data_IF_990393050743
#
_entry.id   IF_990393050743
#
_cell.length_a   1.000
_cell.length_b   1.000
_cell.length_c   1.000
_cell.angle_alpha   90.00
_cell.angle_beta   90.00
_cell.angle_gamma   90.00
#
_symmetry.space_group_name_H-M   'P 1'
#
loop_
_entity.id
_entity.type
_entity.pdbx_description
1 polymer ?
#
# COMPACT_ATOMS: atom_id res chain seq x y z
N UNK A 1 2.62 -10.67 -24.18
CA UNK A 1 2.77 -9.27 -25.22
C UNK A 1 3.19 -8.50 -24.76
N UNK A 2 1.52 -7.79 -24.59
CA UNK A 2 0.70 -6.27 -24.35
C UNK A 2 1.75 -6.72 -23.06
N UNK A 3 1.26 -6.96 -22.00
CA UNK A 3 2.02 -7.02 -20.61
C UNK A 3 3.33 -7.24 -20.81
N UNK A 4 4.03 -7.40 -21.45
CA UNK A 4 5.51 -7.27 -21.08
C UNK A 4 6.31 -6.02 -21.62
N UNK A 5 5.06 -5.72 -22.67
CA UNK A 5 5.83 -4.27 -23.13
C UNK A 5 5.27 -3.15 -22.05
N UNK A 6 3.90 -3.24 -21.44
CA UNK A 6 3.56 -2.75 -20.20
C UNK A 6 4.58 -2.18 -19.51
N UNK A 7 5.15 -3.69 -18.61
CA UNK A 7 5.84 -3.95 -17.59
C UNK A 7 7.11 -3.36 -18.14
N UNK A 8 7.80 -3.19 -19.19
CA UNK A 8 8.94 -2.65 -19.97
C UNK A 8 8.87 -1.41 -19.82
N UNK A 9 8.12 -0.56 -20.14
CA UNK A 9 7.43 0.72 -20.18
C UNK A 9 7.68 1.74 -18.49
N UNK A 10 6.62 0.51 -17.78
CA UNK A 10 6.21 1.09 -16.10
C UNK A 10 8.27 1.12 -15.54
N UNK A 11 9.12 -0.22 -15.93
CA UNK A 11 10.29 -0.07 -15.28
C UNK A 11 11.32 1.00 -15.72
N UNK A 12 10.69 1.07 -17.54
CA UNK A 12 11.60 2.54 -18.02
C UNK A 12 11.06 3.77 -17.29
N UNK A 13 9.99 4.22 -17.16
CA UNK A 13 9.29 5.03 -16.58
C UNK A 13 9.72 5.21 -14.48
N UNK A 14 9.93 4.62 -14.35
CA UNK A 14 10.36 4.35 -12.70
C UNK A 14 11.60 4.69 -12.77
N UNK A 15 12.58 4.15 -13.58
CA UNK A 15 13.69 4.90 -13.11
C UNK A 15 13.85 5.87 -13.78
N UNK A 16 13.37 6.90 -14.55
CA UNK A 16 13.30 8.10 -14.97
C UNK A 16 12.91 8.85 -14.03
N UNK A 17 11.29 8.63 -13.40
CA UNK A 17 11.08 9.40 -12.37
C UNK A 17 11.97 9.27 -11.64
N UNK A 18 12.83 7.85 -10.97
CA UNK A 18 13.63 8.33 -10.08
C UNK A 18 14.67 9.19 -10.14
N UNK A 19 15.44 9.36 -11.17
CA UNK A 19 16.28 10.64 -11.93
C UNK A 19 15.65 11.91 -11.95
N UNK A 20 14.58 12.33 -11.26
CA UNK A 20 13.88 13.29 -11.13
C UNK A 20 13.87 13.99 -9.72
N UNK A 21 13.87 12.96 -9.22
CA UNK A 21 14.30 13.43 -7.55
C UNK A 21 15.50 14.61 -7.20
N UNK A 22 16.57 14.96 -7.77
CA UNK A 22 17.47 16.18 -7.68
C UNK A 22 16.98 16.91 -8.38
N UNK A 23 15.85 16.86 -9.05
CA UNK A 23 15.17 18.50 -9.66
C UNK A 23 14.54 18.95 -9.04
N UNK A 24 13.86 18.48 -7.84
CA UNK A 24 12.58 18.72 -6.96
C UNK A 24 13.37 20.51 -6.54
N UNK A 25 12.43 21.74 -6.91
CA UNK A 25 12.94 22.54 -6.07
C UNK A 25 12.80 23.14 -4.85
N UNK A 26 11.07 22.69 -4.42
CA UNK A 26 10.60 22.25 -2.86
C UNK A 26 9.75 21.54 -2.51
N UNK A 27 9.36 21.26 -1.21
CA UNK A 27 9.23 20.58 -0.67
C UNK A 27 7.52 19.37 -1.01
N UNK A 28 7.03 20.34 -2.16
CA UNK A 28 5.59 20.36 -2.59
C UNK A 28 6.04 19.21 -3.64
N UNK A 29 6.99 19.57 -4.89
CA UNK A 29 7.34 18.85 -5.51
C UNK A 29 8.08 17.58 -4.76
N UNK A 30 9.04 17.55 -4.19
CA UNK A 30 9.48 16.62 -3.56
C UNK A 30 8.94 16.05 -2.95
N UNK A 31 7.15 15.84 -2.17
CA UNK A 31 6.67 14.87 -1.91
C UNK A 31 5.56 14.19 -3.04
N UNK A 32 5.39 15.32 -3.74
CA UNK A 32 4.67 14.58 -4.70
C UNK A 32 5.20 13.52 -6.07
N UNK A 33 6.52 14.08 -5.83
CA UNK A 33 7.70 13.45 -6.30
C UNK A 33 7.85 12.05 -5.38
N UNK A 34 8.00 12.00 -4.32
CA UNK A 34 8.67 10.46 -3.31
C UNK A 34 6.68 9.75 -3.65
N UNK A 35 6.12 9.99 -3.47
CA UNK A 35 4.40 9.18 -3.73
C UNK A 35 4.99 8.83 -4.78
N UNK A 36 4.90 9.47 -5.93
CA UNK A 36 4.52 8.94 -6.93
C UNK A 36 5.87 7.80 -7.45
N UNK A 37 7.07 8.02 -6.89
CA UNK A 37 8.23 7.25 -6.84
C UNK A 37 7.41 5.15 -6.23
N UNK A 38 7.35 5.18 -4.98
CA UNK A 38 6.52 4.54 -3.93
C UNK A 38 5.44 3.81 -4.87
N UNK A 39 4.66 4.60 -5.77
CA UNK A 39 3.13 4.23 -6.44
C UNK A 39 3.92 3.56 -7.73
N UNK A 40 5.12 3.80 -8.75
CA UNK A 40 5.77 3.01 -9.63
C UNK A 40 6.16 1.79 -9.07
N UNK A 41 6.70 2.15 -8.17
CA UNK A 41 7.09 0.21 -7.18
C UNK A 41 6.41 -0.49 -7.25
N UNK A 42 4.87 0.40 -6.47
CA UNK A 42 3.75 -0.93 -6.41
C UNK A 42 2.91 -0.99 -7.32
N UNK A 43 2.85 -0.34 -8.91
CA UNK A 43 2.53 -0.68 -10.05
C UNK A 43 3.72 -1.67 -11.09
N UNK A 44 4.88 -1.52 -10.70
CA UNK A 44 5.53 -3.30 -11.00
C UNK A 44 5.30 -4.25 -10.41
N UNK A 45 5.24 -3.78 -9.31
CA UNK A 45 4.85 -5.15 -8.17
C UNK A 45 3.28 -5.48 -8.83
N UNK A 46 2.60 -5.16 -9.13
CA UNK A 46 1.21 -5.61 -9.33
C UNK A 46 1.37 -6.33 -10.73
N UNK A 47 2.01 -5.53 -12.09
CA UNK A 47 2.21 -5.94 -13.12
C UNK A 47 3.03 -7.25 -13.31
N UNK A 48 4.22 -7.53 -11.97
CA UNK A 48 4.83 -8.72 -12.33
C UNK A 48 4.47 -9.94 -11.47
N UNK A 49 3.64 -9.86 -10.65
CA UNK A 49 2.28 -10.57 -10.14
C UNK A 49 1.60 -11.09 -11.21
N UNK A 50 0.68 -10.23 -12.19
CA UNK A 50 0.11 -10.30 -13.29
C UNK A 50 0.97 -11.41 -14.40
N UNK A 51 2.03 -11.06 -14.62
CA UNK A 51 3.08 -11.55 -15.16
C UNK A 51 3.72 -13.21 -14.99
N UNK A 52 3.71 -13.54 -13.68
CA UNK A 52 4.30 -14.83 -12.92
C UNK A 52 3.16 -16.03 -13.38
N UNK A 53 1.72 -15.60 -13.73
CA UNK A 53 1.23 -16.55 -14.41
C UNK A 53 0.20 -17.46 -12.80
N UNK A 54 0.42 -17.06 -11.74
CA UNK A 54 0.06 -17.78 -10.60
C UNK A 54 -1.40 -17.36 -10.29
N UNK A 55 -1.68 -16.45 -10.99
CA UNK A 55 -3.34 -16.10 -10.59
C UNK A 55 -4.47 -15.96 -11.60
N UNK A 56 -5.77 -15.85 -11.07
CA UNK A 56 -7.35 -16.11 -11.93
C UNK A 56 -6.87 -14.92 -12.69
N UNK A 57 -7.49 -14.96 -13.53
CA UNK A 57 -8.39 -13.67 -14.45
C UNK A 57 -8.75 -12.52 -13.75
N UNK A 58 -9.92 -12.80 -12.52
CA UNK A 58 -10.14 -11.93 -11.30
C UNK A 58 -8.89 -11.12 -10.68
N UNK A 59 -7.83 -11.99 -10.34
CA UNK A 59 -6.53 -11.80 -9.45
C UNK A 59 -6.00 -10.45 -10.68
N UNK A 60 -5.98 -10.79 -11.55
CA UNK A 60 -5.12 -10.27 -12.71
C UNK A 60 -6.14 -8.86 -13.14
N UNK A 61 -7.40 -8.76 -13.08
CA UNK A 61 -8.02 -7.95 -13.33
C UNK A 61 -8.13 -6.95 -12.36
N UNK A 62 -7.47 -7.22 -10.98
CA UNK A 62 -7.40 -6.75 -9.79
C UNK A 62 -6.14 -5.82 -9.68
N UNK A 63 -5.11 -7.34 -10.15
CA UNK A 63 -3.71 -6.10 -10.26
C UNK A 63 -3.69 -4.96 -10.98
N UNK A 64 -3.93 -5.14 -12.66
CA UNK A 64 -3.88 -3.81 -13.64
C UNK A 64 -4.77 -2.96 -12.90
N UNK A 65 -5.75 -3.41 -12.09
CA UNK A 65 -6.84 -1.99 -11.56
C UNK A 65 -6.20 -0.94 -11.06
N UNK A 66 -5.20 -2.00 -9.63
CA UNK A 66 -4.66 -1.32 -8.88
C UNK A 66 -3.46 -0.59 -9.26
N UNK A 67 -2.45 -1.22 -10.32
CA UNK A 67 -1.14 -0.72 -11.42
C UNK A 67 -1.58 0.59 -12.05
N UNK A 68 -3.49 0.87 -12.48
CA UNK A 68 -3.72 1.78 -13.16
C UNK A 68 -4.46 3.07 -12.56
N UNK A 69 -4.51 2.63 -10.79
CA UNK A 69 -5.01 2.91 -9.83
C UNK A 69 -4.14 3.94 -9.20
N UNK A 70 -3.13 3.52 -9.02
CA UNK A 70 -1.37 4.01 -8.49
C UNK A 70 -0.96 4.94 -9.76
N UNK A 71 -0.96 5.17 -10.78
CA UNK A 71 -0.28 5.74 -11.89
C UNK A 71 -1.45 6.91 -11.77
N UNK A 72 -2.89 7.25 -11.40
CA UNK A 72 -3.40 8.05 -11.49
C UNK A 72 -3.51 8.63 -9.83
N UNK A 73 -3.24 8.13 -9.09
CA UNK A 73 -2.97 8.86 -7.79
C UNK A 73 -1.46 9.58 -7.80
N UNK A 74 -0.55 9.03 -8.51
CA UNK A 74 0.76 10.09 -8.94
C UNK A 74 0.38 10.88 -9.46
N UNK A 75 -0.36 10.81 -10.29
CA UNK A 75 -0.85 12.27 -11.55
C UNK A 75 -1.67 13.42 -10.06
N UNK A 76 -2.60 12.66 -9.55
CA UNK A 76 -3.37 13.24 -8.53
C UNK A 76 -2.40 14.29 -8.00
N UNK A 77 -1.53 13.45 -6.60
CA UNK A 77 -0.48 14.48 -6.05
C UNK A 77 0.01 15.17 -6.50
N UNK A 78 0.40 15.59 -7.80
CA UNK A 78 1.02 16.78 -8.64
C UNK A 78 -0.02 18.04 -8.18
N UNK A 79 -1.13 17.16 -8.34
CA UNK A 79 -2.13 18.62 -8.89
C UNK A 79 -2.28 18.87 -7.72
N UNK A 80 -3.02 18.38 -6.71
CA UNK A 80 -3.29 18.34 -5.01
C UNK A 80 -2.40 19.57 -4.86
N UNK A 81 -1.03 19.36 -5.27
CA UNK A 81 -0.28 20.43 -4.66
C UNK A 81 0.60 21.57 -5.62
N UNK A 82 -0.51 21.43 -6.34
CA UNK A 82 0.11 22.51 -7.53
C UNK A 82 1.17 22.79 -8.49
N UNK A 83 1.94 21.47 -8.26
CA UNK A 83 3.43 21.38 -8.82
C UNK A 83 3.01 20.92 -10.25
N UNK A 84 2.17 20.08 -10.90
CA UNK A 84 2.02 19.45 -12.52
C UNK A 84 3.00 20.08 -13.24
N UNK A 85 3.47 21.32 -13.53
CA UNK A 85 3.59 22.04 -14.54
C UNK A 85 5.31 21.76 -14.98
N UNK A 86 6.17 21.28 -14.01
CA UNK A 86 7.45 21.11 -13.83
C UNK A 86 8.00 19.46 -13.84
N UNK A 87 7.23 19.13 -12.67
CA UNK A 87 7.52 17.19 -13.29
C UNK A 87 6.92 16.46 -13.98
N UNK A 88 5.58 16.96 -13.57
CA UNK A 88 4.90 15.76 -14.36
C UNK A 88 5.01 16.00 -15.44
N UNK A 89 5.43 17.04 -16.62
CA UNK A 89 6.00 16.76 -18.38
C UNK A 89 6.71 15.68 -18.45
N UNK A 90 7.95 16.14 -17.30
CA UNK A 90 9.14 14.74 -17.64
C UNK A 90 8.89 13.61 -17.51
N UNK A 91 7.49 12.89 -17.00
CA UNK A 91 7.44 11.93 -16.58
C UNK A 91 6.05 11.28 -17.32
N UNK A 92 5.80 11.79 -18.63
CA UNK A 92 5.02 11.24 -19.88
C UNK A 92 4.63 10.09 -20.16
N UNK A 93 4.20 9.46 -20.33
CA UNK A 93 4.34 7.99 -20.72
C UNK A 93 3.07 6.91 -21.30
N UNK A 94 3.16 5.92 -21.77
CA UNK A 94 2.02 5.28 -22.26
C UNK A 94 1.93 4.14 -21.37
N UNK A 95 2.37 4.22 -20.47
CA UNK A 95 1.86 2.99 -19.48
C UNK A 95 0.51 2.79 -18.77
N UNK A 96 -0.49 3.60 -18.33
CA UNK A 96 -1.49 4.02 -17.98
C UNK A 96 -2.11 3.68 -19.35
N UNK A 97 -1.88 3.58 -20.35
CA UNK A 97 -2.83 2.93 -21.85
C UNK A 97 -2.37 1.59 -21.91
N UNK A 98 -1.25 1.29 -21.67
CA UNK A 98 -1.19 -0.29 -21.96
C UNK A 98 -1.89 -1.27 -20.93
N UNK A 99 -2.00 -0.28 -19.80
CA UNK A 99 -2.53 -1.10 -18.49
C UNK A 99 -3.98 -1.50 -18.94
N UNK A 100 -4.46 0.06 -19.51
CA UNK A 100 -5.69 0.09 -19.90
C UNK A 100 -6.21 -1.02 -20.94
N UNK A 101 -5.24 -0.91 -21.86
CA UNK A 101 -5.45 -1.96 -22.93
C UNK A 101 -5.58 -3.75 -22.66
N UNK A 102 -4.98 -3.77 -21.49
CA UNK A 102 -4.66 -4.90 -21.00
C UNK A 102 -5.84 -5.39 -20.04
N UNK A 103 -6.55 -4.56 -18.92
CA UNK A 103 -7.53 -4.52 -18.23
C UNK A 103 -8.77 -4.84 -19.54
N UNK A 104 -8.86 -4.61 -20.72
CA UNK A 104 -9.85 -4.78 -21.48
C UNK A 104 -10.21 -5.82 -22.40
N UNK A 105 -8.36 -6.63 -21.96
CA UNK A 105 -8.60 -8.02 -23.20
C UNK A 105 -8.72 -8.79 -21.74
N UNK A 106 -8.33 -8.80 -20.49
CA UNK A 106 -8.45 -9.72 -19.55
C UNK A 106 -9.99 -9.85 -19.35
N UNK A 107 -10.81 -9.13 -19.40
CA UNK A 107 -12.46 -9.03 -19.33
C UNK A 107 -12.59 -9.69 -17.79
N UNK A 108 -11.62 -9.58 -16.94
CA UNK A 108 -12.04 -10.44 -15.40
C UNK A 108 -13.56 -10.40 -15.11
N UNK A 109 -14.59 -11.56 -15.07
CA UNK A 109 -15.76 -11.36 -15.05
C UNK A 109 -16.05 -10.79 -13.20
N UNK A 110 -16.91 -10.23 -13.00
CA UNK A 110 -17.16 -9.90 -11.78
C UNK A 110 -18.18 -10.88 -10.82
N UNK A 111 -16.66 -11.87 -10.06
CA UNK A 111 -17.37 -13.29 -9.29
C UNK A 111 -18.58 -12.83 -8.45
N UNK A 112 -19.56 -12.71 -8.10
CA UNK A 112 -20.38 -12.43 -7.01
C UNK A 112 -19.77 -13.12 -5.26
N UNK A 113 -19.67 -11.96 -4.57
CA UNK A 113 -19.07 -12.39 -3.50
C UNK A 113 -20.24 -13.02 -3.01
N UNK A 114 -19.57 -14.14 -2.36
CA UNK A 114 -20.39 -15.18 -1.62
C UNK A 114 -20.36 -15.77 -0.13
N UNK A 115 -20.76 -15.70 0.83
CA UNK A 115 -20.93 -15.79 2.40
C UNK A 115 -21.26 -17.39 2.95
N UNK A 116 -20.08 -17.48 3.34
CA UNK A 116 -20.82 -19.24 4.31
C UNK A 116 -20.44 -18.65 6.14
N UNK A 117 -20.53 -18.72 6.85
CA UNK A 117 -20.87 -18.51 8.21
C UNK A 117 -20.38 -17.25 8.52
N UNK A 118 -20.99 -16.26 7.60
CA UNK A 118 -20.85 -14.97 7.79
C UNK A 118 -19.15 -14.08 7.30
N UNK A 119 -18.66 -15.03 6.76
CA UNK A 119 -17.39 -14.67 6.24
C UNK A 119 -17.60 -14.87 4.88
N UNK A 120 -16.78 -13.97 3.69
CA UNK A 120 -16.42 -14.23 2.45
C UNK A 120 -15.84 -15.31 2.41
N UNK A 121 -16.31 -15.89 1.13
CA UNK A 121 -15.51 -17.41 0.68
C UNK A 121 -14.10 -17.18 0.37
N UNK A 122 -13.57 -16.14 -0.08
CA UNK A 122 -12.07 -16.32 -0.59
C UNK A 122 -11.55 -15.91 1.32
N UNK A 123 -11.96 -15.58 1.98
CA UNK A 123 -11.53 -15.81 3.76
C UNK A 123 -10.88 -17.09 3.69
N UNK A 124 -9.75 -17.34 3.91
CA UNK A 124 -8.89 -18.84 4.38
C UNK A 124 -9.65 -19.15 5.71
N UNK A 125 -10.33 -20.68 5.86
CA UNK A 125 -10.57 -21.38 6.89
C UNK A 125 -9.79 -20.31 8.52
N UNK A 126 -8.49 -20.29 8.54
CA UNK A 126 -7.54 -20.04 9.48
C UNK A 126 -7.76 -18.83 9.67
N UNK A 127 -7.93 -17.65 8.71
CA UNK A 127 -8.12 -16.24 9.50
C UNK A 127 -9.56 -16.01 10.35
N UNK A 128 -10.21 -16.70 9.39
CA UNK A 128 -12.06 -16.58 10.34
C UNK A 128 -11.71 -17.37 11.67
N UNK A 129 -11.46 -18.47 11.76
CA UNK A 129 -11.09 -19.06 13.04
C UNK A 129 -10.23 -17.83 13.93
N UNK A 130 -9.29 -17.58 13.28
CA UNK A 130 -8.86 -16.04 14.05
C UNK A 130 -8.85 -14.98 14.62
N UNK A 131 -10.09 -14.24 13.91
CA UNK A 131 -11.38 -13.50 13.86
C UNK A 131 -11.95 -13.93 14.45
N UNK A 132 -12.89 -14.86 14.97
CA UNK A 132 -13.68 -16.14 15.50
C UNK A 132 -12.63 -15.86 17.14
N UNK A 133 -11.43 -16.37 17.14
CA UNK A 133 -10.71 -16.38 18.42
C UNK A 133 -11.15 -15.15 19.24
N UNK A 134 -11.20 -15.59 21.28
CA UNK A 134 -11.51 -14.59 21.84
C UNK A 134 -10.01 -14.06 22.43
N UNK A 135 -9.03 -14.82 22.25
CA UNK A 135 -7.45 -14.53 22.29
C UNK A 135 -6.52 -14.84 21.35
N UNK A 136 -5.55 -13.83 21.01
CA UNK A 136 -4.74 -13.57 19.72
C UNK A 136 -3.23 -13.77 20.41
N UNK A 137 -2.34 -14.70 20.51
CA UNK A 137 -0.86 -14.43 21.09
C UNK A 137 -0.04 -13.59 20.25
N UNK A 138 0.35 -12.39 20.86
CA UNK A 138 1.00 -11.61 20.49
C UNK A 138 2.59 -11.95 20.20
N UNK A 139 3.15 -11.55 18.79
CA UNK A 139 4.56 -11.46 18.77
C UNK A 139 5.34 -10.67 19.29
N UNK A 140 4.50 -9.09 19.35
CA UNK A 140 5.43 -8.12 19.87
C UNK A 140 3.82 -7.26 20.68
N UNK A 141 4.41 -6.66 21.42
CA UNK A 141 3.30 -5.65 23.01
C UNK A 141 4.25 -4.68 22.55
N UNK A 142 2.98 -3.22 22.26
CA UNK A 142 3.23 -1.97 22.45
C UNK A 142 2.64 -1.35 23.46
N UNK A 143 3.53 -0.75 24.13
CA UNK A 143 2.71 0.07 24.93
C UNK A 143 3.34 0.86 25.59
N UNK A 144 2.99 2.72 25.27
CA UNK A 144 3.23 3.82 25.60
C UNK A 144 4.29 3.97 26.89
N UNK A 145 3.58 3.18 28.21
CA UNK A 145 4.08 3.12 29.68
C UNK A 145 5.65 2.53 29.21
N UNK A 146 5.89 1.98 28.79
CA UNK A 146 6.83 1.04 28.65
C UNK A 146 6.74 -0.31 29.22
N UNK A 147 5.49 -0.71 29.64
CA UNK A 147 5.25 -2.39 30.28
C UNK A 147 5.10 -3.43 28.56
N UNK A 148 5.53 -2.96 27.17
CA UNK A 148 5.77 -3.56 26.56
C UNK A 148 6.90 -3.74 26.14
N UNK A 149 7.04 -4.57 24.90
CA UNK A 149 8.31 -4.73 23.72
C UNK A 149 8.58 -3.07 23.53
N UNK A 150 8.23 -2.43 22.79
CA UNK A 150 8.02 -1.45 22.75
C UNK A 150 7.19 -0.03 22.87
N UNK A 151 7.66 1.06 22.63
CA UNK A 151 6.95 2.85 23.26
C UNK A 151 6.26 2.90 21.57
N UNK A 152 6.35 2.45 20.52
CA UNK A 152 5.80 3.24 19.41
C UNK A 152 5.58 1.95 18.73
N UNK A 153 4.78 2.25 17.54
CA UNK A 153 4.04 0.93 16.57
C UNK A 153 4.80 0.98 15.31
N UNK A 154 5.40 2.34 14.89
CA UNK A 154 6.51 2.13 13.65
C UNK A 154 7.85 0.93 14.12
N UNK A 155 8.23 1.22 15.19
CA UNK A 155 9.37 0.24 16.30
C UNK A 155 9.35 -1.00 15.81
N UNK A 156 8.16 -1.57 16.26
CA UNK A 156 7.43 -2.63 16.58
C UNK A 156 7.18 -3.73 14.82
N UNK A 157 6.67 -2.02 14.54
CA UNK A 157 6.65 -2.74 12.65
C UNK A 157 8.13 -2.87 12.17
N UNK A 158 9.35 -1.63 12.70
CA UNK A 158 10.82 -2.18 12.08
C UNK A 158 11.23 -3.03 12.66
N UNK A 159 11.04 -4.01 13.93
CA UNK A 159 11.29 -5.34 14.46
C UNK A 159 11.08 -6.05 13.46
N UNK A 160 9.32 -6.20 13.34
CA UNK A 160 8.56 -7.10 12.20
C UNK A 160 9.42 -7.24 11.05
N UNK A 161 9.89 -5.88 10.51
CA UNK A 161 10.16 -6.13 9.12
C UNK A 161 11.62 -6.58 9.06
N UNK A 162 12.23 -6.89 10.15
CA UNK A 162 13.59 -7.85 10.27
C UNK A 162 13.51 -9.22 10.36
N UNK A 163 11.97 -9.66 10.84
CA UNK A 163 11.76 -11.15 10.83
C UNK A 163 11.70 -11.97 9.60
N UNK A 164 12.62 -13.60 9.87
CA UNK A 164 12.25 -14.62 8.95
C UNK A 164 10.95 -15.15 9.24
N UNK A 165 10.89 -15.67 7.75
CA UNK A 165 9.02 -16.25 7.59
C UNK A 165 8.41 -15.69 7.04
N UNK A 166 7.92 -16.14 6.23
CA UNK A 166 6.02 -16.29 5.74
C UNK A 166 4.98 -16.34 6.75
N UNK A 167 4.90 -16.44 8.22
CA UNK A 167 3.91 -16.47 9.13
C UNK A 167 3.07 -14.90 9.28
N UNK A 168 2.09 -15.09 10.30
CA UNK A 168 1.28 -13.83 11.15
C UNK A 168 2.29 -13.25 11.61
N UNK A 169 2.44 -12.17 12.15
CA UNK A 169 2.92 -11.70 12.92
C UNK A 169 2.00 -10.55 13.56
N UNK A 170 1.86 -10.94 14.93
CA UNK A 170 1.11 -10.37 15.59
C UNK A 170 1.33 -9.02 16.45
N UNK A 171 1.07 -7.77 16.13
CA UNK A 171 1.37 -6.82 17.41
C UNK A 171 0.20 -5.99 18.23
N UNK A 172 0.34 -6.63 19.54
CA UNK A 172 -0.94 -5.90 20.28
C UNK A 172 -0.46 -4.69 20.60
N UNK A 173 -1.15 -3.88 20.45
CA UNK A 173 -1.19 -2.30 20.69
C UNK A 173 -2.19 -2.16 21.85
N UNK A 174 -1.60 -1.70 22.90
CA UNK A 174 -2.31 -1.72 24.45
C UNK A 174 -2.87 -0.19 24.04
N UNK A 175 -3.69 -0.04 25.36
CA UNK A 175 -4.33 1.12 25.02
C UNK A 175 -3.66 2.59 25.34
N UNK A 176 -4.10 3.44 24.52
CA UNK A 176 -3.07 4.41 24.49
C UNK A 176 -3.78 5.18 22.75
N UNK A 177 -3.10 6.61 23.05
CA UNK A 177 -3.27 7.67 21.84
C UNK A 177 -2.04 7.44 21.29
N UNK A 178 -1.76 6.91 19.95
CA UNK A 178 -0.43 6.87 19.32
C UNK A 178 -0.76 7.63 17.98
N UNK A 179 0.25 9.30 18.45
CA UNK A 179 0.75 9.93 17.40
C UNK A 179 1.27 9.57 16.47
N UNK A 180 1.19 8.81 15.92
CA UNK A 180 2.13 7.85 14.42
C UNK A 180 1.26 8.15 13.42
N UNK A 181 2.19 8.19 12.13
CA UNK A 181 1.83 7.97 10.60
C UNK A 181 2.58 6.54 10.26
N UNK A 182 1.56 5.30 9.87
CA UNK A 182 2.04 4.31 10.00
C UNK A 182 2.11 3.35 8.41
N UNK A 183 2.95 3.32 8.08
CA UNK A 183 3.66 2.29 6.68
C UNK A 183 3.53 1.27 6.91
N UNK A 184 2.82 0.27 6.15
CA UNK A 184 3.40 -0.97 6.13
C UNK A 184 3.60 -1.20 4.57
N UNK A 185 4.77 -1.19 3.98
CA UNK A 185 5.54 -1.04 2.74
C UNK A 185 5.10 -2.65 2.41
N UNK A 186 5.13 -2.86 1.13
CA UNK A 186 4.93 -4.10 -0.06
C UNK A 186 5.85 -5.18 0.85
N UNK A 187 6.99 -4.86 1.24
CA UNK A 187 7.54 -6.26 2.02
C UNK A 187 7.31 -6.72 3.17
N UNK A 188 6.77 -5.99 4.32
CA UNK A 188 5.75 -6.71 5.14
C UNK A 188 4.94 -7.64 4.36
N UNK A 189 5.06 -8.53 4.83
CA UNK A 189 3.65 -9.30 4.85
C UNK A 189 2.93 -10.28 5.75
N UNK A 190 1.91 -10.35 6.24
CA UNK A 190 1.05 -10.84 7.09
C UNK A 190 1.22 -10.98 8.41
N UNK A 191 1.47 -8.76 8.52
CA UNK A 191 0.79 -8.04 9.57
C UNK A 191 -0.36 -8.27 10.35
N UNK A 192 -0.49 -8.23 11.42
CA UNK A 192 -1.55 -8.02 11.88
C UNK A 192 -1.58 -7.19 13.41
N UNK A 193 -2.33 -6.15 13.36
CA UNK A 193 -2.33 -5.37 14.50
C UNK A 193 -3.89 -5.57 15.57
N UNK A 194 -3.64 -5.71 16.86
CA UNK A 194 -4.67 -5.95 17.64
C UNK A 194 -4.67 -4.90 18.75
N UNK A 195 -5.43 -4.01 18.90
CA UNK A 195 -5.67 -3.05 20.09
C UNK A 195 -6.89 -4.07 21.35
N UNK A 196 -6.86 -3.00 22.56
CA UNK A 196 -7.51 -3.28 23.80
C UNK A 196 -8.71 -3.03 23.25
N UNK A 197 -9.20 -2.72 22.30
CA UNK A 197 -10.77 -2.04 21.55
C UNK A 197 -10.97 -0.38 21.20
N UNK A 198 -11.81 -0.63 20.35
CA UNK A 198 -12.46 0.73 19.39
C UNK A 198 -11.94 1.92 20.13
N UNK A 199 -12.40 2.42 21.69
CA UNK A 199 -11.97 3.33 22.19
C UNK A 199 -10.56 3.51 23.19
N UNK A 200 -9.95 2.28 23.47
CA UNK A 200 -9.01 2.82 24.31
C UNK A 200 -7.52 2.40 23.26
N UNK A 201 -7.39 1.85 22.04
CA UNK A 201 -6.37 2.23 21.09
C UNK A 201 -6.47 2.95 19.68
N UNK A 202 -6.31 4.47 19.79
CA UNK A 202 -6.60 5.54 19.10
C UNK A 202 -4.98 5.20 18.50
N UNK A 203 -5.18 5.38 17.02
CA UNK A 203 -3.82 5.93 16.54
C UNK A 203 -4.57 7.28 15.56
N UNK A 204 -3.51 7.88 15.11
CA UNK A 204 -3.74 9.35 15.15
C UNK A 204 -2.38 9.74 13.90
N UNK A 205 -2.78 10.23 12.74
CA UNK A 205 -2.02 10.97 11.86
C UNK A 205 -2.56 12.22 12.24
N UNK A 206 -1.90 13.59 11.71
CA UNK A 206 -2.08 14.78 11.25
C UNK A 206 -1.22 15.88 10.40
N UNK A 207 -1.42 14.54 9.21
CA UNK A 207 -1.33 15.01 7.87
C UNK A 207 -2.62 15.05 6.82
N UNK A 208 -2.13 16.25 6.14
CA UNK A 208 -3.21 16.49 5.37
C UNK A 208 -2.83 17.24 3.93
N UNK A 209 -3.59 17.66 2.74
CA UNK A 209 -3.30 18.35 1.05
C UNK A 209 -2.95 19.66 1.79
N UNK A 210 -3.74 20.67 2.76
CA UNK A 210 -3.25 21.71 3.18
C UNK A 210 -2.19 21.69 4.12
N UNK A 211 -1.42 20.65 4.87
CA UNK A 211 -0.60 20.92 5.18
C UNK A 211 0.82 20.12 4.46
N UNK A 212 0.61 20.21 2.83
CA UNK A 212 1.50 19.59 2.06
C UNK A 212 1.98 18.46 2.15
N UNK A 213 1.21 17.77 2.71
CA UNK A 213 0.87 15.85 2.31
C UNK A 213 0.35 15.48 1.02
N UNK A 214 0.59 14.76 -0.16
CA UNK A 214 -0.76 14.18 -1.05
C UNK A 214 -1.99 13.76 -0.41
N UNK A 215 -2.70 13.41 -0.56
CA UNK A 215 -3.69 12.61 -0.24
C UNK A 215 -3.35 10.71 0.24
N UNK A 216 -2.92 10.50 -0.93
CA UNK A 216 -1.90 9.42 -0.68
C UNK A 216 -1.15 9.31 0.65
N UNK A 217 -0.35 10.29 0.85
CA UNK A 217 0.71 10.18 2.39
C UNK A 217 0.03 10.77 3.43
N UNK A 218 -1.58 10.86 3.24
CA UNK A 218 -1.98 11.90 4.20
C UNK A 218 -2.72 10.83 5.12
N UNK A 219 -2.68 9.20 4.91
CA UNK A 219 -3.32 8.07 5.47
C UNK A 219 -2.38 8.05 6.90
N UNK A 220 -3.94 7.32 7.81
CA UNK A 220 -2.99 7.27 8.88
C UNK A 220 -2.55 6.31 9.61
N UNK A 221 -2.99 4.94 8.41
CA UNK A 221 -2.00 4.28 8.49
C UNK A 221 -2.29 3.69 6.83
N UNK A 222 -1.17 3.50 6.46
CA UNK A 222 -1.28 2.83 4.96
C UNK A 222 -0.22 1.73 4.84
#
# INVERSE_FOLDING_TARGET
MAMQVAMGCALNAETRTKGLGSKCRNEHEKAAWADCLKLYESTILQLNHTLTGKCSDFDAQTWLSTALTNLDTCRAGFVELGVSDFVWPLMNNNVSKLISNSLSVNNGSTEKQTYRDGFPTWMKPGDRKLLQSSSVTPNLVVAQDGSGNHRTIKAALDAAAKRSGSGRFVIHVKSGIYRETIEIGNKMKNIMLVGDGLRNTVITGSRSVGGGSTTFNSATVG
#
